data_IF_918231758668
#
_entry.id   IF_918231758668
#
_cell.length_a   1.000
_cell.length_b   1.000
_cell.length_c   1.000
_cell.angle_alpha   90.00
_cell.angle_beta   90.00
_cell.angle_gamma   90.00
#
_symmetry.space_group_name_H-M   'P 1'
#
loop_
_entity.id
_entity.type
_entity.pdbx_description
1 polymer ?
#
# COMPACT_ATOMS: atom_id res chain seq x y z
N UNK A 1 -82.22 26.53 16.85
CA UNK A 1 -80.70 26.18 15.78
C UNK A 1 -79.79 27.15 15.11
N UNK A 2 -78.72 27.77 15.62
CA UNK A 2 -77.86 28.91 15.11
C UNK A 2 -77.10 27.88 14.14
N UNK A 3 -77.00 27.80 12.81
CA UNK A 3 -76.15 27.17 11.96
C UNK A 3 -74.95 28.08 12.08
N UNK A 4 -73.75 27.93 12.49
CA UNK A 4 -72.58 28.72 12.65
C UNK A 4 -71.93 28.38 11.48
N UNK A 5 -72.51 28.69 10.20
CA UNK A 5 -70.86 28.32 9.20
C UNK A 5 -69.95 29.03 9.07
N UNK A 6 -68.95 28.32 9.81
CA UNK A 6 -67.80 28.47 9.89
C UNK A 6 -67.58 29.54 8.23
N UNK A 7 -67.31 30.43 8.18
CA UNK A 7 -66.47 31.46 6.91
C UNK A 7 -65.00 31.20 7.60
N UNK A 8 -64.67 29.63 6.12
CA UNK A 8 -62.98 29.45 6.28
C UNK A 8 -62.62 30.48 5.01
N UNK A 9 -62.19 31.81 5.59
CA UNK A 9 -61.73 32.91 4.70
C UNK A 9 -60.50 32.83 4.36
N UNK A 10 -60.11 31.85 3.12
CA UNK A 10 -59.46 31.95 2.42
C UNK A 10 -59.17 33.07 1.61
N UNK A 11 -58.56 34.24 2.48
CA UNK A 11 -57.97 34.91 1.75
C UNK A 11 -56.89 35.06 0.56
N UNK A 12 -57.16 35.67 -0.51
CA UNK A 12 -55.69 35.14 -1.43
C UNK A 12 -54.66 35.61 -1.07
N UNK A 13 -54.59 36.13 0.11
CA UNK A 13 -52.82 36.19 0.55
C UNK A 13 -53.03 34.96 1.66
N UNK A 14 -53.60 34.01 1.87
CA UNK A 14 -53.16 32.69 2.47
C UNK A 14 -52.99 31.77 1.46
N UNK A 15 -53.70 31.39 -0.06
CA UNK A 15 -53.24 30.98 -0.88
C UNK A 15 -52.14 31.38 -1.33
N UNK A 16 -51.58 32.54 -1.47
CA UNK A 16 -50.38 33.20 -1.97
C UNK A 16 -49.19 32.67 -0.68
N UNK A 17 -49.64 33.14 0.26
CA UNK A 17 -48.49 32.15 1.23
C UNK A 17 -48.10 30.75 0.87
N UNK A 18 -49.14 29.92 1.20
CA UNK A 18 -49.68 28.54 0.60
C UNK A 18 -48.59 27.99 -0.18
N UNK A 19 -49.08 28.73 -1.30
CA UNK A 19 -47.82 28.33 -2.78
C UNK A 19 -46.35 29.08 -3.01
N UNK A 20 -46.42 30.05 -1.71
CA UNK A 20 -45.12 30.15 -1.79
C UNK A 20 -44.22 29.25 -0.96
N UNK A 21 -44.82 28.98 0.61
CA UNK A 21 -44.36 28.21 0.97
C UNK A 21 -43.90 26.61 0.44
N UNK A 22 -45.09 26.39 -0.22
CA UNK A 22 -45.01 24.78 -0.61
C UNK A 22 -43.90 24.98 -2.05
N UNK A 23 -43.34 26.10 -2.89
CA UNK A 23 -42.48 26.33 -3.51
C UNK A 23 -41.07 26.40 -3.13
N UNK A 24 -41.18 26.38 -1.77
CA UNK A 24 -39.56 27.19 -0.69
C UNK A 24 -39.52 25.31 -0.53
N UNK A 25 -40.62 24.92 0.11
CA UNK A 25 -39.95 23.42 0.61
C UNK A 25 -39.43 22.51 -0.16
N UNK A 26 -40.48 22.96 -1.20
CA UNK A 26 -40.38 21.49 -2.59
C UNK A 26 -38.58 22.17 -3.54
N UNK A 27 -38.26 23.37 -2.96
CA UNK A 27 -36.76 23.71 -3.72
C UNK A 27 -35.84 23.30 -2.74
N UNK A 28 -36.12 23.71 -1.62
CA UNK A 28 -35.04 22.89 -0.53
C UNK A 28 -35.27 21.65 -0.55
N UNK A 29 -36.18 20.95 -0.99
CA UNK A 29 -36.11 18.88 -0.53
C UNK A 29 -35.57 18.72 -1.71
N UNK A 30 -36.11 19.51 -2.80
CA UNK A 30 -34.87 18.91 -4.08
C UNK A 30 -33.27 19.51 -3.75
N UNK A 31 -33.16 20.39 -3.24
CA UNK A 31 -31.66 20.88 -2.75
C UNK A 31 -30.95 19.43 -1.99
N UNK A 32 -31.67 19.59 -1.20
CA UNK A 32 -31.28 18.66 0.14
C UNK A 32 -30.57 17.23 -0.62
N UNK A 33 -32.29 16.47 -1.06
CA UNK A 33 -31.78 15.94 -2.31
C UNK A 33 -30.89 15.33 -3.36
N UNK A 34 -30.36 16.42 -3.95
CA UNK A 34 -29.06 16.49 -4.63
C UNK A 34 -27.93 16.46 -3.89
N UNK A 35 -27.89 17.46 -2.75
CA UNK A 35 -26.56 17.26 -1.87
C UNK A 35 -26.27 15.92 -1.47
N UNK A 36 -27.56 15.53 -0.97
CA UNK A 36 -27.39 14.20 -0.17
C UNK A 36 -26.76 13.02 -1.00
N UNK A 37 -27.03 13.28 -2.86
CA UNK A 37 -26.65 12.13 -3.67
C UNK A 37 -25.08 12.49 -3.81
N UNK A 38 -24.68 13.86 -4.21
CA UNK A 38 -23.07 14.23 -4.03
C UNK A 38 -22.73 13.57 -2.87
N UNK A 39 -23.04 13.92 -1.72
CA UNK A 39 -22.19 13.41 -0.65
C UNK A 39 -22.31 12.11 -0.22
N UNK A 40 -23.19 11.21 -0.85
CA UNK A 40 -23.13 9.78 -1.15
C UNK A 40 -21.71 9.20 -2.23
N UNK A 41 -22.07 9.85 -3.52
CA UNK A 41 -21.22 9.76 -4.47
C UNK A 41 -19.59 10.28 -4.27
N UNK A 42 -19.68 11.20 -3.41
CA UNK A 42 -18.46 11.36 -2.92
C UNK A 42 -17.91 9.93 -1.72
N UNK A 43 -18.74 9.75 -0.58
CA UNK A 43 -18.21 9.55 0.51
C UNK A 43 -17.84 7.88 -0.54
N UNK A 44 -18.70 7.30 -1.08
CA UNK A 44 -18.33 6.36 -1.88
C UNK A 44 -16.99 6.22 -2.85
N UNK A 45 -17.18 7.05 -3.25
CA UNK A 45 -15.69 7.85 -3.70
C UNK A 45 -14.48 7.54 -3.21
N UNK A 46 -14.50 8.03 -1.94
CA UNK A 46 -13.62 8.46 -0.47
C UNK A 46 -13.25 6.60 -0.12
N UNK A 47 -14.67 6.08 0.00
CA UNK A 47 -14.39 4.59 0.95
C UNK A 47 -13.69 3.62 -0.40
N UNK A 48 -13.67 3.67 -1.62
CA UNK A 48 -12.77 3.07 -2.74
C UNK A 48 -11.55 3.30 -2.86
N UNK A 49 -11.11 4.54 -2.67
CA UNK A 49 -9.74 5.05 -2.57
C UNK A 49 -9.06 4.44 -1.48
N UNK A 50 -9.82 4.44 0.21
CA UNK A 50 -9.26 4.03 1.03
C UNK A 50 -8.84 2.83 1.25
N UNK A 51 -10.16 1.86 0.25
CA UNK A 51 -9.75 0.04 0.28
C UNK A 51 -9.00 -0.20 -0.57
N UNK A 52 -8.53 0.72 -1.72
CA UNK A 52 -7.29 0.40 -2.92
C UNK A 52 -5.73 0.85 -1.70
N UNK A 53 -5.66 2.11 -0.88
CA UNK A 53 -4.94 2.20 -0.32
C UNK A 53 -4.28 1.17 0.86
N UNK A 54 -5.34 0.75 1.60
CA UNK A 54 -5.56 -0.17 2.12
C UNK A 54 -4.94 -1.98 1.82
N UNK A 55 -5.00 -2.20 0.56
CA UNK A 55 -4.57 -2.99 -0.19
C UNK A 55 -2.95 -3.28 -0.80
N UNK A 56 -2.27 -1.54 -0.38
CA UNK A 56 -0.75 -1.28 -0.63
C UNK A 56 -0.35 -1.13 0.59
N UNK A 57 -0.71 -1.05 1.73
CA UNK A 57 -0.10 -0.54 3.07
C UNK A 57 0.65 -1.98 3.19
N UNK A 58 -0.03 -3.51 2.92
CA UNK A 58 0.38 -4.31 3.54
C UNK A 58 2.03 -5.06 2.84
N UNK A 59 2.25 -4.44 1.45
CA UNK A 59 3.48 -4.67 0.69
C UNK A 59 4.42 -3.17 1.11
N UNK A 60 4.37 -2.37 1.42
CA UNK A 60 4.60 -1.30 1.65
C UNK A 60 5.31 -1.76 3.21
N UNK A 61 4.79 -2.16 3.98
CA UNK A 61 5.06 -2.24 5.42
C UNK A 61 6.18 -3.65 5.22
N UNK A 62 5.79 -4.61 4.23
CA UNK A 62 7.03 -5.69 4.49
C UNK A 62 7.81 -5.47 3.31
N UNK A 63 8.07 -4.19 2.50
CA UNK A 63 9.42 -3.64 1.66
C UNK A 63 10.05 -2.88 2.81
N UNK A 64 9.29 -2.44 4.01
CA UNK A 64 10.21 -1.43 5.25
C UNK A 64 11.09 -2.67 5.86
N UNK A 65 10.16 -3.59 6.09
CA UNK A 65 10.68 -4.77 6.95
C UNK A 65 11.78 -5.50 5.99
N UNK A 66 11.67 -5.85 4.86
CA UNK A 66 13.17 -5.73 4.41
C UNK A 66 14.10 -5.75 3.68
N UNK A 67 14.16 -4.29 3.60
CA UNK A 67 14.67 -3.25 3.80
C UNK A 67 15.74 -3.14 5.23
N UNK A 68 15.01 -2.93 5.85
CA UNK A 68 15.10 -3.17 7.72
C UNK A 68 16.22 -4.28 7.41
N UNK A 69 15.84 -5.00 7.51
CA UNK A 69 16.46 -6.64 7.40
C UNK A 69 17.96 -6.52 6.86
N UNK A 70 17.67 -6.44 5.61
CA UNK A 70 19.10 -6.26 5.03
C UNK A 70 20.14 -5.34 5.63
N UNK A 71 19.53 -3.91 6.17
CA UNK A 71 20.29 -2.92 6.36
C UNK A 71 20.97 -3.47 8.48
N UNK A 72 19.87 -4.33 8.77
CA UNK A 72 21.00 -5.28 9.98
C UNK A 72 22.29 -6.37 9.52
N UNK A 73 21.83 -7.02 8.03
CA UNK A 73 22.96 -7.66 7.66
C UNK A 73 23.88 -6.96 6.99
N UNK A 74 24.17 -5.88 6.77
CA UNK A 74 25.34 -5.02 6.24
C UNK A 74 26.58 -5.14 6.88
N UNK A 75 26.51 -5.16 8.24
CA UNK A 75 27.54 -5.16 9.47
C UNK A 75 28.56 -6.27 9.09
N UNK A 76 28.16 -7.65 8.50
CA UNK A 76 28.63 -8.81 8.54
C UNK A 76 28.84 -9.53 7.18
N UNK A 77 29.37 -10.03 6.57
CA UNK A 77 29.58 -11.16 5.36
C UNK A 77 28.48 -12.47 6.13
N UNK A 78 27.43 -12.33 5.11
CA UNK A 78 26.30 -13.24 5.51
C UNK A 78 26.06 -14.31 4.86
N UNK A 79 25.26 -15.71 6.19
CA UNK A 79 25.80 -17.07 5.47
C UNK A 79 24.17 -17.24 4.76
N UNK A 80 24.02 -18.46 4.35
CA UNK A 80 22.24 -18.82 4.12
C UNK A 80 21.69 -18.97 5.06
N UNK A 81 22.26 -19.52 6.50
CA UNK A 81 21.40 -19.36 7.74
C UNK A 81 20.74 -17.77 8.12
N UNK A 82 21.46 -16.47 8.05
CA UNK A 82 21.12 -15.43 7.81
C UNK A 82 20.36 -14.59 7.38
N UNK A 83 19.83 -15.68 6.16
CA UNK A 83 18.66 -14.82 5.13
C UNK A 83 17.86 -15.62 5.01
N UNK A 84 16.90 -16.11 6.16
CA UNK A 84 16.31 -16.39 6.67
C UNK A 84 15.06 -15.49 7.16
N UNK A 85 15.43 -14.01 7.59
CA UNK A 85 13.94 -13.36 7.40
C UNK A 85 13.87 -12.77 6.24
N UNK A 86 15.05 -12.57 5.55
CA UNK A 86 15.45 -12.22 3.98
C UNK A 86 14.27 -13.15 2.62
N UNK A 87 14.22 -14.61 3.28
CA UNK A 87 13.56 -15.51 2.45
C UNK A 87 11.83 -15.33 2.83
N UNK A 88 11.79 -15.27 3.77
CA UNK A 88 10.53 -15.35 4.60
C UNK A 88 9.53 -14.14 3.60
N UNK A 89 10.01 -13.05 4.00
CA UNK A 89 9.43 -12.01 3.14
C UNK A 89 9.21 -11.66 1.57
N UNK A 90 10.27 -12.41 1.41
CA UNK A 90 10.44 -13.02 -0.03
C UNK A 90 9.20 -13.81 -0.44
N UNK A 91 8.87 -14.64 0.24
CA UNK A 91 7.53 -15.39 0.28
C UNK A 91 6.43 -14.59 0.47
N UNK A 92 6.15 -13.97 1.59
CA UNK A 92 5.16 -12.77 1.88
C UNK A 92 5.09 -12.20 0.35
N UNK A 93 5.74 -11.41 0.21
CA UNK A 93 5.89 -10.89 -1.02
C UNK A 93 5.35 -11.45 -2.37
N UNK A 94 5.52 -12.78 -2.67
CA UNK A 94 5.63 -13.22 -3.38
C UNK A 94 3.95 -13.88 -3.19
N UNK A 95 3.19 -14.27 -2.05
CA UNK A 95 1.98 -14.09 -2.06
C UNK A 95 1.24 -12.93 -2.18
N UNK A 96 1.76 -11.91 -1.79
CA UNK A 96 0.54 -10.72 -2.35
C UNK A 96 1.02 -9.82 -4.10
N UNK A 97 1.86 -10.46 -4.38
CA UNK A 97 2.49 -10.19 -6.04
C UNK A 97 0.94 -10.38 -6.67
N UNK A 98 0.54 -12.01 -6.71
CA UNK A 98 -0.86 -12.30 -7.35
C UNK A 98 -2.15 -11.43 -6.95
N UNK A 99 -2.26 -10.86 -6.00
CA UNK A 99 -3.35 -9.77 -5.51
C UNK A 99 -3.24 -8.31 -5.95
N UNK A 100 -2.19 -8.25 -6.04
CA UNK A 100 -2.32 -6.61 -6.77
C UNK A 100 -1.03 -6.44 -8.22
N UNK A 101 -1.86 -6.49 -9.03
CA UNK A 101 -1.39 -6.83 -10.39
C UNK A 101 -0.42 -5.00 -10.58
N UNK A 102 -1.24 -4.07 -10.01
CA UNK A 102 -0.59 -2.68 -9.86
C UNK A 102 0.89 -2.82 -9.93
N UNK A 103 1.56 -3.79 -8.74
CA UNK A 103 2.91 -3.67 -8.03
C UNK A 103 3.26 -4.95 -8.28
N UNK A 104 2.77 -6.09 -9.11
CA UNK A 104 2.93 -6.90 -9.71
C UNK A 104 4.57 -6.94 -10.32
N UNK A 105 5.48 -5.99 -11.11
CA UNK A 105 6.06 -6.10 -12.07
C UNK A 105 7.47 -5.24 -11.15
N UNK A 106 7.03 -4.59 -10.53
CA UNK A 106 7.64 -4.28 -9.42
C UNK A 106 8.40 -4.68 -8.23
N UNK A 107 7.58 -6.11 -7.47
CA UNK A 107 7.62 -6.75 -6.69
C UNK A 107 8.22 -7.94 -7.06
N UNK A 108 8.16 -8.59 -8.50
CA UNK A 108 8.53 -9.33 -8.94
C UNK A 108 9.98 -9.47 -9.25
N UNK A 109 10.71 -7.77 -9.50
CA UNK A 109 12.11 -7.63 -9.35
C UNK A 109 12.74 -7.47 -8.38
N UNK A 110 11.95 -7.10 -7.18
CA UNK A 110 12.21 -7.22 -5.45
C UNK A 110 12.71 -8.50 -5.66
N UNK A 111 11.97 -9.53 -6.04
CA UNK A 111 12.00 -11.03 -5.55
C UNK A 111 13.10 -12.05 -6.21
N UNK A 112 13.11 -11.30 -7.61
CA UNK A 112 14.98 -11.48 -8.22
C UNK A 112 15.93 -11.39 -7.61
N UNK A 113 16.29 -9.84 -6.99
CA UNK A 113 17.25 -9.58 -6.33
C UNK A 113 17.18 -10.12 -5.06
N UNK A 114 16.12 -10.61 -4.47
CA UNK A 114 16.29 -11.62 -2.88
C UNK A 114 17.13 -12.57 -3.23
N UNK A 115 16.77 -13.40 -4.66
CA UNK A 115 17.22 -14.53 -4.90
C UNK A 115 18.79 -14.39 -5.72
N UNK A 116 19.22 -13.24 -6.06
CA UNK A 116 20.02 -12.87 -6.36
C UNK A 116 21.21 -12.98 -5.13
N UNK A 117 20.70 -12.10 -4.32
CA UNK A 117 21.39 -11.86 -2.88
C UNK A 117 21.44 -13.40 -2.05
N UNK A 118 20.57 -14.15 -2.15
CA UNK A 118 20.51 -14.95 -1.40
C UNK A 118 22.01 -15.86 -1.68
N UNK A 119 22.09 -15.91 -3.10
CA UNK A 119 23.24 -16.50 -3.77
C UNK A 119 24.18 -16.45 -4.12
N UNK A 120 24.54 -15.02 -3.10
CA UNK A 120 25.57 -14.87 -2.56
C UNK A 120 26.25 -15.21 -1.00
N UNK A 121 25.30 -16.32 -0.63
CA UNK A 121 25.76 -16.87 0.70
C UNK A 121 27.02 -17.27 0.87
N UNK A 122 28.00 -17.02 1.37
CA UNK A 122 28.98 -17.24 1.94
C UNK A 122 29.34 -18.90 1.94
N UNK A 123 30.09 -19.40 2.16
CA UNK A 123 30.12 -21.18 2.60
C UNK A 123 30.34 -21.01 3.80
N UNK A 124 29.83 -22.31 4.48
CA UNK A 124 29.94 -22.62 6.46
C UNK A 124 31.88 -22.07 6.49
N UNK A 125 31.90 -21.45 7.82
CA UNK A 125 33.51 -21.99 7.77
C UNK A 125 33.88 -23.32 8.50
N UNK A 126 34.76 -23.84 7.58
CA UNK A 126 35.70 -25.26 7.82
C UNK A 126 36.06 -25.29 9.44
N UNK A 127 36.45 -26.44 10.09
CA UNK A 127 37.15 -26.40 11.23
C UNK A 127 38.19 -25.78 11.34
N UNK A 128 37.82 -24.32 12.28
CA UNK A 128 38.39 -23.46 12.61
C UNK A 128 40.22 -23.58 13.05
N UNK A 129 41.08 -24.70 12.57
CA UNK A 129 41.79 -24.61 12.69
C UNK A 129 42.74 -24.97 11.51
N UNK A 130 42.22 -25.02 10.20
CA UNK A 130 42.73 -25.29 8.82
C UNK A 130 43.18 -23.48 8.39
N UNK A 131 44.43 -23.23 8.01
CA UNK A 131 44.78 -22.07 7.77
C UNK A 131 44.47 -21.98 5.94
N UNK A 132 43.32 -21.10 6.08
CA UNK A 132 43.03 -21.08 4.70
C UNK A 132 43.69 -20.81 3.08
N UNK A 133 43.73 -21.75 2.44
CA UNK A 133 45.16 -21.40 1.52
C UNK A 133 44.44 -20.05 0.87
N UNK A 134 45.74 -18.96 0.41
CA UNK A 134 45.50 -17.88 -0.16
C UNK A 134 44.51 -17.22 -0.96
N UNK A 135 44.47 -18.40 -2.18
CA UNK A 135 43.41 -18.91 -3.23
C UNK A 135 42.00 -19.01 -3.11
N UNK A 136 41.79 -19.61 -1.17
CA UNK A 136 40.18 -19.52 -1.05
C UNK A 136 39.72 -18.38 -0.37
N UNK A 137 40.88 -17.21 0.51
CA UNK A 137 40.94 -16.48 0.68
C UNK A 137 40.42 -15.03 0.00
N UNK A 138 40.59 -15.00 -1.24
CA UNK A 138 40.60 -14.57 -2.34
C UNK A 138 39.55 -14.70 -2.81
N UNK A 139 38.70 -15.85 -3.09
CA UNK A 139 37.22 -16.32 -3.53
C UNK A 139 36.18 -16.36 -2.67
N UNK A 140 36.70 -15.83 -1.37
CA UNK A 140 35.91 -15.39 -0.28
C UNK A 140 35.68 -13.94 -0.21
N UNK A 141 36.46 -13.31 -0.54
CA UNK A 141 36.53 -11.76 -0.63
C UNK A 141 35.75 -11.18 -2.01
N UNK A 142 35.69 -12.13 -3.26
CA UNK A 142 35.05 -11.95 -4.33
C UNK A 142 33.80 -12.04 -4.10
N UNK A 143 33.53 -13.23 -3.37
CA UNK A 143 31.81 -13.63 -3.19
C UNK A 143 31.46 -12.38 -2.19
N UNK A 144 32.29 -11.97 -1.37
CA UNK A 144 31.52 -11.06 -0.27
C UNK A 144 31.52 -9.49 -0.91
N UNK A 145 32.42 -9.37 -1.60
CA UNK A 145 32.08 -8.18 -2.77
C UNK A 145 30.23 -8.44 -3.72
N UNK A 146 30.74 -9.36 -4.04
CA UNK A 146 29.37 -9.56 -4.77
C UNK A 146 27.99 -9.34 -4.26
N UNK A 147 28.29 -10.13 -2.88
CA UNK A 147 27.60 -9.84 -1.92
C UNK A 147 27.12 -8.38 -1.35
N UNK A 148 27.77 -7.56 -1.44
CA UNK A 148 27.54 -6.10 -0.83
C UNK A 148 27.06 -5.41 -2.83
N UNK A 149 26.77 -5.88 -3.40
CA UNK A 149 26.85 -5.58 -4.79
C UNK A 149 25.22 -5.85 -4.52
N UNK A 150 24.62 -7.00 -5.00
CA UNK A 150 23.65 -7.74 -4.54
C UNK A 150 22.54 -6.88 -3.82
N UNK A 151 23.19 -6.80 -2.42
CA UNK A 151 22.40 -5.82 -1.25
C UNK A 151 22.46 -4.42 -1.93
N UNK A 152 23.21 -3.15 -2.37
CA UNK A 152 22.49 -2.59 -3.13
C UNK A 152 21.65 -2.59 -3.86
N UNK A 153 22.09 -3.43 -4.50
CA UNK A 153 21.01 -3.47 -6.02
C UNK A 153 19.22 -3.70 -5.47
N UNK A 154 19.48 -4.83 -4.13
CA UNK A 154 18.10 -4.97 -3.85
C UNK A 154 17.60 -3.96 -3.26
N UNK A 155 18.04 -3.07 -2.35
CA UNK A 155 18.02 -1.87 -1.88
C UNK A 155 17.24 -0.81 -3.30
N UNK A 156 17.77 -0.57 -4.08
CA UNK A 156 17.35 -0.53 -4.89
C UNK A 156 16.25 -0.30 -5.46
N UNK A 157 15.72 -1.94 -5.47
CA UNK A 157 14.60 -2.51 -6.00
C UNK A 157 13.29 -1.81 -5.28
N UNK A 158 14.09 -2.25 -3.41
CA UNK A 158 12.94 -2.00 -2.74
C UNK A 158 12.22 -0.71 -2.58
N UNK A 159 13.28 -0.05 -3.10
CA UNK A 159 13.09 2.11 -2.51
C UNK A 159 11.79 2.15 -4.41
N UNK A 160 12.35 1.57 -5.25
CA UNK A 160 12.05 1.60 -6.41
C UNK A 160 10.54 1.47 -6.57
N UNK A 161 10.02 0.56 -5.98
CA UNK A 161 8.59 -0.76 -5.37
C UNK A 161 7.58 0.14 -4.35
N UNK A 162 8.44 0.98 -3.41
CA UNK A 162 7.95 1.76 -2.29
C UNK A 162 7.35 3.14 -3.27
N UNK A 163 8.64 3.55 -3.98
CA UNK A 163 7.90 5.16 -4.63
C UNK A 163 6.84 4.61 -5.57
N UNK A 164 6.77 3.60 -6.50
CA UNK A 164 5.54 2.86 -6.88
C UNK A 164 4.40 2.98 -6.11
N UNK A 165 4.58 2.49 -4.57
CA UNK A 165 3.21 2.37 -4.19
C UNK A 165 3.01 4.13 -3.75
N UNK A 166 3.98 4.56 -3.66
CA UNK A 166 3.66 6.14 -3.13
C UNK A 166 2.82 6.99 -4.32
N UNK A 167 3.39 6.64 -5.27
CA UNK A 167 2.70 7.32 -6.66
C UNK A 167 1.13 6.61 -6.56
N UNK A 168 1.06 5.31 -6.44
CA UNK A 168 -0.71 5.12 -6.69
C UNK A 168 -1.68 5.63 -5.60
N UNK A 169 -0.91 5.50 -4.61
CA UNK A 169 -1.63 5.95 -3.37
C UNK A 169 -2.25 7.02 -3.42
N UNK A 170 -1.19 8.10 -4.30
CA UNK A 170 -1.85 9.60 -4.51
C UNK A 170 -2.55 9.86 -5.61
N UNK A 171 -2.62 9.15 -6.46
CA UNK A 171 -3.35 8.93 -7.85
C UNK A 171 -5.00 8.91 -7.04
#
# INVERSE_FOLDING_TARGET
>A
MMTNTLALGTSGGTLAVAIVSALATGALGAYTLLHHQQVFAWMRSIRRKDQTNAELDKPDQWLADLYKAQCRLAHKPCRAEDFEDITQIGTMLRGVADHTPAIAPELARVLERIEEYTDTALPEPGPAAVKIPVLEHRTQLVKAMKQESARSDLARAVVAAQQKITHLKRG
#
